data_IF_439124221158
#
_entry.id   IF_439124221158
#
_cell.length_a   1.000
_cell.length_b   1.000
_cell.length_c   1.000
_cell.angle_alpha   90.00
_cell.angle_beta   90.00
_cell.angle_gamma   90.00
#
_symmetry.space_group_name_H-M   'P 1'
#
loop_
_entity.id
_entity.type
_entity.pdbx_description
1 polymer ?
#
# COMPACT_ATOMS: atom_id res chain seq x y z
N UNK A 1 20.47 -20.62 -2.89
CA UNK A 1 19.20 -20.05 -2.37
C UNK A 1 19.49 -18.45 -2.14
N UNK A 2 18.78 -17.61 -3.25
CA UNK A 2 18.94 -16.14 -2.86
C UNK A 2 18.06 -15.54 -1.37
N UNK A 3 18.98 -14.84 -0.61
CA UNK A 3 18.23 -14.16 0.22
C UNK A 3 16.72 -13.12 -0.15
N UNK A 4 16.20 -13.22 0.88
CA UNK A 4 14.46 -12.67 0.95
C UNK A 4 14.49 -11.39 1.01
N UNK A 5 14.59 -10.92 0.26
CA UNK A 5 13.99 -9.51 0.25
C UNK A 5 13.08 -8.67 0.85
N UNK A 6 13.78 -7.52 1.76
CA UNK A 6 13.37 -7.15 3.04
C UNK A 6 11.90 -6.30 2.19
N UNK A 7 11.24 -6.53 2.56
CA UNK A 7 9.97 -5.65 2.55
C UNK A 7 9.91 -4.61 3.50
N UNK A 8 9.13 -3.38 2.75
CA UNK A 8 8.71 -1.75 4.05
C UNK A 8 7.30 -2.06 3.45
N UNK A 9 6.25 -0.70 4.75
CA UNK A 9 5.51 -0.57 4.50
C UNK A 9 5.61 0.86 4.18
N UNK A 10 4.53 1.93 3.45
CA UNK A 10 4.27 3.00 3.00
C UNK A 10 3.07 3.10 2.62
N UNK A 11 2.28 4.59 3.24
CA UNK A 11 0.71 4.55 3.09
C UNK A 11 0.04 3.28 2.56
N UNK A 12 -0.09 2.22 3.37
CA UNK A 12 -1.12 1.20 3.79
C UNK A 12 -0.30 0.12 2.33
N UNK A 13 0.70 -0.12 1.52
CA UNK A 13 1.45 -0.74 0.78
C UNK A 13 2.88 -1.23 0.87
N UNK A 14 2.92 -2.63 0.49
CA UNK A 14 3.91 -3.28 0.57
C UNK A 14 4.58 -2.80 -0.20
N UNK A 15 6.29 -2.67 0.23
CA UNK A 15 6.70 -2.59 -0.99
C UNK A 15 8.52 -3.28 -0.73
N UNK A 16 9.64 -3.26 -1.85
CA UNK A 16 10.87 -3.67 -1.64
C UNK A 16 11.57 -2.37 -2.53
N UNK A 17 12.70 -2.43 -1.51
CA UNK A 17 13.35 -0.95 -2.10
C UNK A 17 14.88 -1.36 -2.41
N UNK A 18 15.38 -1.68 -3.79
CA UNK A 18 16.45 -1.45 -4.63
C UNK A 18 17.45 -1.23 -5.13
N UNK A 19 18.59 -0.44 -4.26
CA UNK A 19 19.59 0.42 -5.00
C UNK A 19 19.96 0.16 -6.11
N UNK A 20 19.80 1.22 -7.61
CA UNK A 20 20.53 1.35 -8.47
C UNK A 20 21.94 1.25 -8.47
N UNK A 21 22.51 0.20 -9.28
CA UNK A 21 23.65 -0.12 -9.38
C UNK A 21 24.26 0.83 -10.47
N UNK A 22 23.61 1.16 -11.04
CA UNK A 22 24.02 2.15 -12.65
C UNK A 22 22.76 2.67 -12.57
N UNK A 23 22.53 3.78 -13.57
CA UNK A 23 21.87 4.33 -14.41
C UNK A 23 20.89 3.77 -14.77
N UNK A 24 19.58 3.65 -14.13
CA UNK A 24 18.51 2.51 -14.40
C UNK A 24 17.18 3.15 -14.78
N UNK A 25 16.58 3.39 -16.04
CA UNK A 25 15.50 3.45 -16.67
C UNK A 25 14.35 2.92 -15.85
N UNK A 26 13.28 3.60 -15.10
CA UNK A 26 12.30 3.27 -14.19
C UNK A 26 11.06 3.65 -15.30
N UNK A 27 9.99 2.83 -15.21
CA UNK A 27 8.94 2.89 -16.23
C UNK A 27 7.94 3.13 -14.88
N UNK A 28 7.57 4.01 -14.80
CA UNK A 28 6.37 4.62 -13.91
C UNK A 28 4.93 4.31 -14.30
N UNK A 29 3.81 3.51 -13.93
CA UNK A 29 2.68 3.00 -14.00
C UNK A 29 1.62 4.26 -14.44
N UNK A 30 1.74 5.69 -14.11
CA UNK A 30 0.99 6.70 -14.80
C UNK A 30 1.93 6.93 -16.00
N UNK A 31 2.50 6.31 -16.93
CA UNK A 31 3.13 6.54 -18.34
C UNK A 31 4.33 7.16 -18.08
N UNK A 32 5.04 8.02 -17.56
CA UNK A 32 6.44 8.31 -16.96
C UNK A 32 7.55 7.30 -17.14
N UNK A 33 8.39 7.79 -17.28
CA UNK A 33 9.90 7.04 -17.51
C UNK A 33 11.15 7.99 -16.62
N UNK A 34 11.87 7.39 -15.68
CA UNK A 34 12.46 8.69 -14.77
C UNK A 34 13.46 7.22 -15.05
N UNK A 35 15.07 8.04 -14.74
CA UNK A 35 16.12 7.59 -15.00
C UNK A 35 16.62 7.52 -13.63
N UNK A 36 17.02 6.38 -12.90
CA UNK A 36 17.44 6.06 -11.25
C UNK A 36 18.90 6.12 -11.50
N UNK A 37 19.19 7.24 -11.03
CA UNK A 37 20.62 7.62 -11.11
C UNK A 37 21.10 6.29 -9.79
N UNK A 38 22.50 6.08 -10.24
CA UNK A 38 23.27 5.09 -9.43
C UNK A 38 23.61 5.55 -7.98
N UNK A 39 23.00 4.68 -7.11
CA UNK A 39 22.68 5.08 -5.68
C UNK A 39 21.39 5.10 -5.39
N UNK A 40 20.61 5.60 -6.18
CA UNK A 40 19.14 5.67 -5.74
C UNK A 40 18.23 4.60 -5.96
N UNK A 41 17.09 4.93 -5.05
CA UNK A 41 16.37 3.63 -4.82
C UNK A 41 15.17 3.63 -5.94
N UNK A 42 14.79 2.37 -6.08
CA UNK A 42 14.01 2.40 -6.78
C UNK A 42 12.88 0.98 -5.73
N UNK A 43 12.05 1.81 -5.42
CA UNK A 43 10.89 1.17 -4.78
C UNK A 43 9.41 0.38 -5.38
N UNK A 44 9.69 -1.32 -5.37
CA UNK A 44 8.80 -1.44 -6.22
C UNK A 44 7.79 -2.29 -5.67
N UNK A 45 6.58 -1.74 -5.88
CA UNK A 45 5.13 -2.72 -5.10
C UNK A 45 5.17 -4.42 -5.57
N UNK A 46 3.80 -4.55 -4.69
CA UNK A 46 3.88 -6.26 -4.99
C UNK A 46 2.71 -6.64 -6.18
N UNK A 47 2.84 -5.12 -6.91
CA UNK A 47 1.73 -5.81 -8.39
C UNK A 47 3.13 -4.97 -9.74
N UNK A 48 4.19 -4.66 -9.20
CA UNK A 48 5.60 -4.75 -9.95
C UNK A 48 5.70 -2.92 -10.73
N UNK A 49 4.93 -2.22 -9.77
CA UNK A 49 4.54 -0.20 -10.17
C UNK A 49 6.02 -0.08 -9.65
N UNK A 50 6.79 0.72 -10.34
CA UNK A 50 8.55 1.40 -9.56
C UNK A 50 7.98 2.61 -9.67
N UNK A 51 8.81 2.84 -8.57
CA UNK A 51 9.59 4.62 -8.38
C UNK A 51 10.17 4.55 -7.90
N UNK A 52 11.26 5.52 -8.39
CA UNK A 52 12.19 6.28 -7.84
C UNK A 52 12.17 7.02 -6.80
N UNK A 53 12.90 6.66 -5.67
CA UNK A 53 13.23 7.33 -3.87
C UNK A 53 14.88 8.21 -4.09
N UNK A 54 15.02 8.89 -3.07
CA UNK A 54 15.77 9.20 -2.80
C UNK A 54 16.49 8.61 -1.39
N UNK A 55 17.50 8.46 -0.97
CA UNK A 55 18.33 7.76 0.28
C UNK A 55 17.88 8.31 1.25
N UNK A 56 17.47 9.85 1.74
CA UNK A 56 16.91 10.63 2.50
C UNK A 56 15.25 10.37 2.77
N UNK A 57 14.83 9.73 1.43
CA UNK A 57 13.20 9.28 1.58
C UNK A 57 13.18 7.95 2.06
N UNK A 58 14.11 6.92 2.46
CA UNK A 58 14.07 5.95 2.65
C UNK A 58 13.28 5.67 4.06
N UNK A 59 13.70 6.65 4.79
CA UNK A 59 13.02 6.89 6.53
C UNK A 59 12.15 6.83 7.05
N UNK A 60 11.21 7.20 5.66
CA UNK A 60 9.92 7.24 5.30
C UNK A 60 9.01 5.44 5.12
N UNK A 61 9.73 4.68 4.82
CA UNK A 61 9.64 3.27 4.39
C UNK A 61 10.01 2.35 5.61
N UNK A 62 8.85 2.13 6.41
CA UNK A 62 9.08 1.34 7.74
C UNK A 62 9.47 -0.29 7.56
N UNK A 63 10.78 -0.60 7.48
CA UNK A 63 11.22 -1.83 7.62
C UNK A 63 9.99 -2.97 7.62
N UNK A 64 9.58 -4.17 7.54
CA UNK A 64 8.84 -4.60 7.88
C UNK A 64 9.04 -6.16 8.70
N UNK A 65 10.04 -6.04 10.44
CA UNK A 65 10.71 -7.08 10.45
C UNK A 65 9.78 -8.76 9.99
N UNK A 66 10.75 -8.92 9.30
CA UNK A 66 10.82 -10.81 9.03
C UNK A 66 11.09 -11.47 9.73
N UNK A 67 10.65 -11.46 11.22
CA UNK A 67 10.58 -12.51 11.80
C UNK A 67 10.01 -13.72 11.47
N UNK A 68 10.26 -15.02 11.01
CA UNK A 68 9.34 -15.41 10.68
C UNK A 68 8.35 -15.89 10.97
N UNK A 69 7.21 -15.57 10.30
CA UNK A 69 5.52 -15.32 10.64
C UNK A 69 5.41 -16.68 11.64
N UNK A 70 5.19 -15.65 13.01
CA UNK A 70 4.42 -16.85 14.26
C UNK A 70 3.08 -17.88 13.52
N UNK A 71 3.39 -19.06 13.82
CA UNK A 71 2.69 -19.95 13.12
C UNK A 71 0.98 -19.37 12.63
N UNK A 72 1.12 -18.52 13.51
CA UNK A 72 0.02 -17.82 13.83
C UNK A 72 -0.27 -16.40 13.27
N UNK A 73 0.66 -15.81 13.07
CA UNK A 73 0.26 -14.54 11.87
C UNK A 73 0.41 -14.95 10.66
N UNK A 74 1.10 -16.45 10.32
CA UNK A 74 0.95 -17.08 8.70
C UNK A 74 -0.52 -17.07 8.62
N UNK A 75 -0.80 -17.86 10.06
CA UNK A 75 -2.36 -18.35 9.45
C UNK A 75 -3.14 -17.08 9.19
N UNK A 76 -3.27 -16.11 10.86
CA UNK A 76 -3.80 -14.91 10.17
C UNK A 76 -3.87 -14.11 8.86
N UNK A 77 -2.81 -14.12 8.17
CA UNK A 77 -2.47 -13.48 6.70
C UNK A 77 -3.48 -14.01 6.11
N UNK A 78 -3.27 -15.51 5.99
CA UNK A 78 -3.60 -17.10 5.31
C UNK A 78 -5.35 -16.40 5.32
N UNK A 79 -6.14 -16.68 6.57
CA UNK A 79 -7.29 -16.03 6.84
C UNK A 79 -7.98 -14.98 6.12
N UNK A 80 -6.79 -13.35 6.52
CA UNK A 80 -7.32 -12.52 6.11
C UNK A 80 -7.34 -12.79 4.52
N UNK A 81 -6.52 -13.76 3.16
CA UNK A 81 -6.60 -13.29 2.06
C UNK A 81 -7.97 -14.45 1.27
N UNK A 82 -7.84 -15.44 2.46
CA UNK A 82 -9.16 -16.33 2.09
C UNK A 82 -10.79 -15.60 2.43
N UNK A 83 -10.90 -14.32 3.30
CA UNK A 83 -11.64 -13.75 3.33
C UNK A 83 -11.82 -12.27 2.13
N UNK A 84 -10.97 -12.19 1.32
CA UNK A 84 -10.41 -10.82 0.65
C UNK A 84 -11.50 -10.95 -0.13
N UNK A 85 -12.29 -11.48 -1.27
CA UNK A 85 -13.48 -11.29 -2.10
C UNK A 85 -14.49 -11.28 -1.29
N UNK A 86 -14.82 -12.25 -0.06
CA UNK A 86 -16.02 -11.63 1.02
C UNK A 86 -16.18 -10.10 1.93
N UNK A 87 -14.83 -9.71 1.73
CA UNK A 87 -14.72 -8.93 2.22
C UNK A 87 -15.01 -7.60 1.66
N UNK A 88 -14.26 -7.12 0.59
CA UNK A 88 -14.50 -6.34 -0.73
C UNK A 88 -15.85 -6.57 -1.06
N UNK A 89 -16.69 -7.54 -1.30
CA UNK A 89 -18.41 -8.05 -1.74
C UNK A 89 -18.97 -7.32 -0.31
N UNK A 90 -18.89 -7.15 1.07
CA UNK A 90 -19.25 -6.82 1.84
C UNK A 90 -19.09 -5.21 2.18
N UNK A 91 -17.85 -4.98 2.14
CA UNK A 91 -17.24 -3.39 1.87
C UNK A 91 -17.87 -2.99 1.08
N UNK A 92 -18.22 -3.62 -0.46
CA UNK A 92 -18.68 -2.79 -1.11
C UNK A 92 -20.05 -2.42 -1.56
N UNK A 93 -21.30 -3.69 -0.73
CA UNK A 93 -22.56 -3.52 -0.61
C UNK A 93 -22.84 -2.91 0.44
N UNK A 94 -21.61 -2.50 1.52
CA UNK A 94 -22.12 -1.67 2.78
C UNK A 94 -21.66 -0.21 2.67
N UNK A 95 -21.19 0.07 1.46
CA UNK A 95 -20.39 1.38 0.85
C UNK A 95 -21.81 2.74 0.98
N UNK A 96 -22.34 2.46 0.54
CA UNK A 96 -23.77 3.59 0.66
C UNK A 96 -24.07 3.88 1.55
N UNK A 97 -24.64 2.28 2.72
CA UNK A 97 -25.00 2.88 4.05
C UNK A 97 -23.67 3.58 5.28
N UNK A 98 -23.06 3.41 4.90
CA UNK A 98 -21.60 4.39 5.14
C UNK A 98 -22.18 5.64 4.80
N UNK A 99 -21.66 5.68 3.40
CA UNK A 99 -21.69 7.06 2.80
C UNK A 99 -23.42 8.10 3.56
N UNK A 100 -24.25 7.33 3.67
CA UNK A 100 -25.38 8.13 3.94
C UNK A 100 -25.33 8.25 5.86
N UNK A 101 -24.99 7.40 6.58
CA UNK A 101 -24.90 7.12 7.67
C UNK A 101 -23.83 8.95 8.01
N UNK A 102 -22.87 8.66 7.26
CA UNK A 102 -21.70 9.70 7.41
C UNK A 102 -22.45 11.23 7.36
N UNK A 103 -22.89 11.17 6.03
CA UNK A 103 -23.68 12.36 5.43
C UNK A 103 -24.91 12.44 6.65
N UNK A 104 -25.68 12.14 6.95
CA UNK A 104 -26.81 12.09 8.12
C UNK A 104 -26.20 12.76 9.12
N UNK A 105 -24.77 11.51 9.85
CA UNK A 105 -23.95 12.51 10.89
C UNK A 105 -23.67 13.99 10.65
N UNK A 106 -23.33 14.46 9.78
CA UNK A 106 -22.30 15.59 9.69
C UNK A 106 -23.66 16.99 9.42
N UNK A 107 -24.93 16.10 9.01
CA UNK A 107 -26.04 17.18 8.97
C UNK A 107 -26.20 17.72 10.00
N UNK A 108 -26.15 16.22 10.80
CA UNK A 108 -27.23 16.49 12.37
C UNK A 108 -26.26 17.61 13.21
N UNK A 109 -24.83 17.34 13.19
CA UNK A 109 -23.77 18.20 13.94
C UNK A 109 -23.42 19.80 12.78
N UNK A 110 -23.80 19.87 11.59
CA UNK A 110 -23.12 20.84 11.45
C UNK A 110 -24.34 22.15 10.62
N UNK A 111 -25.67 21.12 10.82
CA UNK A 111 -26.71 22.06 11.32
C UNK A 111 -27.51 22.66 9.43
N UNK A 112 -26.96 21.84 8.41
CA UNK A 112 -28.40 22.07 7.05
C UNK A 112 -28.34 20.39 6.83
N UNK A 113 -29.61 20.33 7.18
CA UNK A 113 -30.84 19.53 6.52
C UNK A 113 -31.70 20.57 5.84
N UNK A 114 -31.54 20.59 4.48
CA UNK A 114 -32.39 20.77 3.54
C UNK A 114 -33.12 19.80 2.53
N UNK A 115 -34.70 18.95 3.29
CA UNK A 115 -35.58 18.36 2.41
C UNK A 115 -35.76 19.03 1.28
N UNK A 116 -35.65 18.04 -0.03
CA UNK A 116 -36.52 18.57 -0.74
C UNK A 116 -36.78 17.12 -1.58
#
# INVERSE_FOLDING_TARGET
MGAAKQLYVKRSHFVTLDEAKENTQVHMKNGGSYTALKGELIATNLEGDQMVITQEQKDNYIPVPMTELSDYEAQMAKGYAEMAEINLEMSEAFHHAENEAETTTNSLVNGEYKEY
#
